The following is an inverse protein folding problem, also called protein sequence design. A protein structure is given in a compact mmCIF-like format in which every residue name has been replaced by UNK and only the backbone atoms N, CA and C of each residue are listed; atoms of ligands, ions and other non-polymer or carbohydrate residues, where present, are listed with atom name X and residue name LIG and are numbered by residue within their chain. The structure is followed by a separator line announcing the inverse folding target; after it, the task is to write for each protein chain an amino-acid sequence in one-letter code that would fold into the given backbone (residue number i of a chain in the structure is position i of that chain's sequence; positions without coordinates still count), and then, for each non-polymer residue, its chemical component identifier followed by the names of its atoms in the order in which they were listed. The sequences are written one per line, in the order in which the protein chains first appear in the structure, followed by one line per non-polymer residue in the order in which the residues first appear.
data_IF_526315335387
#
_entry.id   IF_526315335387
#
_cell.length_a   1.000
_cell.length_b   1.000
_cell.length_c   1.000
_cell.angle_alpha   90.00
_cell.angle_beta   90.00
_cell.angle_gamma   90.00
#
_symmetry.space_group_name_H-M   'P 1'
#
loop_
_entity.id
_entity.type
_entity.pdbx_description
1 polymer ?
#
# COMPACT_ATOMS: atom_id res chain seq x y z
N UNK A 1 -50.23 35.60 -41.13
CA UNK A 1 -48.99 34.48 -41.51
C UNK A 1 -47.64 34.79 -41.48
N UNK A 2 -47.46 35.14 -40.34
CA UNK A 2 -46.14 35.36 -39.46
C UNK A 2 -46.48 34.81 -37.83
N UNK A 3 -45.68 33.73 -37.94
CA UNK A 3 -46.19 33.27 -36.18
C UNK A 3 -45.78 31.41 -36.34
N UNK A 4 -45.18 30.64 -36.98
CA UNK A 4 -44.81 29.12 -36.66
C UNK A 4 -43.40 28.66 -37.32
N UNK A 5 -42.72 29.68 -37.49
CA UNK A 5 -41.57 28.72 -37.85
C UNK A 5 -40.41 28.98 -37.18
N UNK A 6 -40.62 29.24 -35.52
CA UNK A 6 -39.66 29.34 -34.29
C UNK A 6 -39.93 28.02 -33.08
N UNK A 7 -40.77 27.20 -33.54
CA UNK A 7 -41.31 25.99 -32.71
C UNK A 7 -40.07 24.80 -33.07
N UNK A 8 -39.31 24.42 -33.88
CA UNK A 8 -39.01 23.52 -35.12
C UNK A 8 -37.39 23.18 -34.65
N UNK A 9 -36.79 24.35 -33.95
CA UNK A 9 -35.38 24.64 -33.91
C UNK A 9 -34.80 24.33 -32.13
N UNK A 10 -35.48 24.34 -31.41
CA UNK A 10 -35.54 24.16 -30.14
C UNK A 10 -35.95 22.81 -29.40
N UNK A 11 -36.07 21.91 -30.35
CA UNK A 11 -35.90 20.62 -30.29
C UNK A 11 -35.31 19.61 -30.72
N UNK A 12 -34.04 20.35 -31.44
CA UNK A 12 -33.03 19.72 -31.87
C UNK A 12 -31.85 19.67 -30.79
N UNK A 13 -31.94 20.48 -30.03
CA UNK A 13 -30.39 20.38 -29.19
C UNK A 13 -30.63 19.80 -28.13
N UNK A 14 -31.64 19.16 -27.54
CA UNK A 14 -31.89 18.64 -26.68
C UNK A 14 -31.38 17.06 -26.04
N UNK A 15 -30.79 16.52 -27.57
CA UNK A 15 -30.72 14.97 -27.81
C UNK A 15 -28.92 14.63 -27.43
N UNK A 16 -27.83 15.48 -27.25
CA UNK A 16 -26.45 14.96 -27.11
C UNK A 16 -25.73 15.10 -25.81
N UNK A 17 -26.62 14.92 -24.46
CA UNK A 17 -26.25 15.08 -23.38
C UNK A 17 -26.47 13.84 -22.61
N UNK A 18 -26.40 12.34 -23.22
CA UNK A 18 -26.19 11.29 -22.54
C UNK A 18 -25.20 10.41 -22.91
N UNK A 19 -24.07 10.49 -23.45
CA UNK A 19 -22.91 9.61 -23.00
C UNK A 19 -22.77 9.68 -21.22
N UNK A 20 -23.25 8.83 -20.59
CA UNK A 20 -22.52 8.48 -19.73
C UNK A 20 -21.97 7.41 -20.02
N UNK A 21 -20.23 7.99 -19.50
CA UNK A 21 -19.23 7.10 -19.43
C UNK A 21 -19.59 6.20 -18.41
N UNK A 22 -20.10 4.89 -18.94
CA UNK A 22 -20.31 3.34 -17.88
C UNK A 22 -18.74 3.70 -17.74
N UNK A 23 -17.90 3.67 -16.49
CA UNK A 23 -16.51 3.59 -16.11
C UNK A 23 -16.69 2.27 -14.79
N UNK A 24 -17.37 1.04 -15.65
CA UNK A 24 -17.62 0.27 -14.04
C UNK A 24 -16.02 -0.81 -14.50
N UNK A 25 -15.24 -0.55 -14.54
CA UNK A 25 -13.51 -0.87 -14.40
C UNK A 25 -13.27 -0.71 -13.43
N UNK A 26 -13.51 0.17 -11.92
CA UNK A 26 -13.07 -0.39 -11.29
C UNK A 26 -12.78 -1.82 -10.72
N UNK A 27 -11.35 -2.01 -10.40
CA UNK A 27 -10.48 -2.89 -9.87
C UNK A 27 -10.89 -2.66 -8.35
N UNK A 28 -12.05 -3.83 -7.92
CA UNK A 28 -12.27 -3.67 -6.91
C UNK A 28 -12.01 -4.03 -5.65
N UNK A 29 -10.77 -3.00 -4.94
CA UNK A 29 -9.98 -3.50 -3.88
C UNK A 29 -10.71 -5.11 -3.15
N UNK A 30 -10.28 -5.71 -2.59
CA UNK A 30 -11.36 -6.71 -1.68
C UNK A 30 -10.14 -7.34 -0.65
N UNK A 31 -10.57 -8.00 0.43
CA UNK A 31 -9.43 -8.34 1.83
C UNK A 31 -8.32 -7.66 2.19
N UNK A 32 -8.27 -6.50 2.41
CA UNK A 32 -6.91 -6.08 2.73
C UNK A 32 -6.78 -6.91 4.52
N UNK A 33 -5.86 -7.26 3.96
CA UNK A 33 -5.27 -7.60 5.30
C UNK A 33 -3.83 -7.52 5.95
N UNK A 34 -3.43 -8.11 6.79
CA UNK A 34 -1.93 -8.17 7.27
C UNK A 34 -0.69 -9.27 6.50
N UNK A 35 0.12 -8.52 5.88
CA UNK A 35 0.86 -9.97 5.40
C UNK A 35 2.14 -9.57 6.05
N UNK A 36 2.83 -10.97 6.18
CA UNK A 36 4.27 -11.38 7.16
C UNK A 36 5.10 -10.84 6.13
N UNK A 37 6.08 -10.11 7.13
CA UNK A 37 6.95 -9.72 6.50
C UNK A 37 8.16 -10.92 6.83
N UNK A 38 8.79 -11.41 5.69
CA UNK A 38 9.36 -12.45 5.47
C UNK A 38 11.12 -12.10 5.99
N UNK A 39 11.39 -10.63 5.34
CA UNK A 39 12.79 -10.39 5.24
C UNK A 39 12.90 -8.99 5.42
N UNK A 40 14.06 -8.14 6.22
CA UNK A 40 14.15 -6.98 5.64
C UNK A 40 15.52 -6.75 5.60
N UNK A 41 15.62 -5.32 4.86
CA UNK A 41 16.88 -5.20 4.51
C UNK A 41 17.27 -3.14 4.78
N UNK A 42 18.01 -3.37 5.67
CA UNK A 42 19.00 -1.85 5.78
C UNK A 42 20.02 -2.07 5.21
N UNK A 43 20.24 -1.11 4.68
CA UNK A 43 21.52 -0.65 4.08
C UNK A 43 22.57 0.09 4.79
N UNK A 44 22.20 0.90 6.42
CA UNK A 44 22.85 1.38 7.09
C UNK A 44 22.69 1.03 8.09
N UNK A 45 23.40 0.37 9.04
CA UNK A 45 23.35 -0.31 10.66
C UNK A 45 23.68 1.67 11.55
N UNK A 46 24.49 2.72 11.05
CA UNK A 46 24.27 3.78 11.52
C UNK A 46 24.15 4.76 10.63
N UNK A 47 24.13 5.50 11.26
CA UNK A 47 23.60 6.76 10.45
C UNK A 47 23.51 8.30 11.29
N UNK A 48 23.42 9.31 10.38
CA UNK A 48 23.60 10.68 10.96
C UNK A 48 22.31 11.31 10.92
N UNK A 49 21.88 12.31 12.24
CA UNK A 49 20.20 12.53 12.05
C UNK A 49 20.06 13.30 10.38
N UNK A 50 18.84 13.36 10.55
CA UNK A 50 18.04 13.94 9.21
C UNK A 50 18.78 12.91 8.03
N UNK A 51 19.51 12.37 8.01
CA UNK A 51 19.32 11.87 6.90
C UNK A 51 19.03 10.50 6.47
N UNK A 52 18.53 10.57 5.12
CA UNK A 52 17.49 9.39 4.70
C UNK A 52 18.16 7.80 4.06
N UNK A 53 17.34 6.98 4.68
CA UNK A 53 17.46 5.61 4.06
C UNK A 53 16.58 5.04 3.73
N UNK A 54 16.44 4.13 2.38
CA UNK A 54 15.25 3.41 2.08
C UNK A 54 15.27 1.99 2.88
N UNK A 55 14.40 1.46 3.75
CA UNK A 55 14.44 0.36 4.33
C UNK A 55 13.28 -0.61 3.88
N UNK A 56 13.81 -2.05 3.28
CA UNK A 56 13.27 -2.73 2.16
C UNK A 56 12.54 -3.68 2.60
N UNK A 57 11.52 -4.16 2.44
CA UNK A 57 11.17 -5.21 2.96
C UNK A 57 10.36 -6.32 1.94
N UNK A 58 10.58 -7.84 2.27
CA UNK A 58 10.38 -8.69 1.55
C UNK A 58 9.15 -9.73 1.98
N UNK A 59 7.92 -9.66 1.30
CA UNK A 59 6.61 -10.37 1.17
C UNK A 59 6.75 -11.51 0.25
N UNK A 60 6.05 -12.86 0.84
CA UNK A 60 5.66 -13.45 -0.18
C UNK A 60 4.02 -13.74 -0.57
N UNK A 61 3.55 -13.41 -1.91
CA UNK A 61 2.29 -13.21 -2.37
C UNK A 61 1.99 -14.55 -2.68
N UNK A 62 0.39 -14.49 -2.17
CA UNK A 62 0.20 -16.08 -2.44
C UNK A 62 -0.69 -16.23 -4.28
N UNK A 63 -0.54 -15.38 -4.72
CA UNK A 63 -1.02 -14.93 -6.16
C UNK A 63 -1.07 -14.16 -6.76
N UNK A 64 -1.61 -13.93 -8.10
CA UNK A 64 -0.96 -12.66 -8.76
C UNK A 64 -1.59 -11.76 -8.73
N UNK A 65 -3.37 -11.80 -7.64
CA UNK A 65 -4.12 -10.41 -7.22
C UNK A 65 -3.69 -10.15 -6.38
N UNK A 66 -2.56 -10.41 -5.76
CA UNK A 66 -2.76 -10.43 -4.68
C UNK A 66 -1.88 -9.23 -4.51
N UNK A 67 -1.48 -7.79 -3.49
CA UNK A 67 -0.48 -6.76 -4.07
C UNK A 67 -0.53 -6.13 -2.94
N UNK A 68 0.68 -5.10 -2.71
CA UNK A 68 0.95 -4.44 -1.75
C UNK A 68 -0.29 -3.21 -1.29
N UNK A 69 -0.49 -2.88 -0.11
CA UNK A 69 -1.85 -2.02 0.31
C UNK A 69 -0.65 -0.97 0.60
N UNK A 70 -0.11 -1.04 2.10
CA UNK A 70 0.74 -0.05 2.48
C UNK A 70 1.24 -0.73 3.77
N UNK A 71 1.60 0.50 4.75
CA UNK A 71 2.48 -0.59 6.13
C UNK A 71 1.81 0.44 7.30
N UNK A 72 1.46 -0.32 8.27
CA UNK A 72 1.63 0.21 9.62
C UNK A 72 2.40 0.96 10.24
N UNK A 73 2.84 2.16 10.46
CA UNK A 73 3.89 2.31 10.88
C UNK A 73 4.13 3.11 12.33
N UNK A 74 4.37 2.34 13.50
CA UNK A 74 4.04 2.49 14.66
C UNK A 74 5.19 3.57 15.36
N UNK A 75 5.37 4.80 16.24
CA UNK A 75 6.24 5.39 16.99
C UNK A 75 5.60 4.79 18.13
N UNK A 76 6.82 4.21 18.70
CA UNK A 76 7.09 4.44 20.27
C UNK A 76 8.60 4.97 20.55
N UNK A 77 8.36 6.27 21.27
CA UNK A 77 9.45 6.47 21.72
C UNK A 77 10.64 6.27 20.49
N UNK A 78 11.81 5.71 20.51
CA UNK A 78 13.08 5.26 19.45
C UNK A 78 12.51 3.97 18.93
N UNK A 79 11.25 3.13 19.09
CA UNK A 79 11.03 1.97 18.72
C UNK A 79 9.68 2.41 17.79
N UNK A 80 10.17 1.23 16.50
CA UNK A 80 8.96 1.85 15.39
C UNK A 80 8.58 -0.01 14.92
N UNK A 81 7.32 0.36 15.54
CA UNK A 81 6.33 -1.35 15.16
C UNK A 81 5.65 -1.03 13.50
N UNK A 82 6.09 -2.14 12.69
CA UNK A 82 5.78 -2.59 11.11
C UNK A 82 5.13 -3.36 10.48
N UNK A 83 3.96 -3.11 10.42
CA UNK A 83 3.27 -4.37 9.87
C UNK A 83 3.00 -3.96 8.39
N UNK A 84 3.03 -4.77 7.26
CA UNK A 84 2.66 -4.57 6.11
C UNK A 84 1.07 -5.00 5.79
N UNK A 85 0.18 -4.72 4.93
CA UNK A 85 -0.75 -5.40 4.43
C UNK A 85 -0.71 -5.13 3.00
N UNK A 86 -1.56 -6.21 2.53
CA UNK A 86 -1.61 -6.73 1.07
C UNK A 86 -3.47 -6.58 0.80
N UNK A 87 -3.66 -6.21 -0.46
CA UNK A 87 -5.34 -6.53 -0.97
C UNK A 87 -5.11 -7.41 -2.08
N UNK A 88 -6.48 -8.07 -2.13
CA UNK A 88 -6.22 -9.01 -3.35
C UNK A 88 -7.79 -8.04 -4.32
N UNK A 89 -7.37 -8.24 -5.60
CA UNK A 89 -8.54 -7.45 -6.91
C UNK A 89 -9.05 -8.50 -7.11
N UNK A 90 -10.13 -8.61 -7.39
CA UNK A 90 -11.05 -9.68 -8.44
C UNK A 90 -10.64 -10.08 -9.61
N UNK A 91 -10.44 -10.88 -9.73
CA UNK A 91 -10.75 -11.38 -11.22
C UNK A 91 -10.05 -13.21 -11.29
N UNK A 92 -9.35 -13.70 -12.26
CA UNK A 92 -9.03 -14.81 -12.90
C UNK A 92 -7.21 -14.38 -12.54
N UNK A 93 -6.89 -15.38 -11.97
CA UNK A 93 -5.37 -15.34 -11.42
C UNK A 93 -4.83 -16.14 -11.45
N UNK A 94 -3.35 -16.26 -11.71
CA UNK A 94 -2.29 -17.21 -11.32
C UNK A 94 -2.01 -17.60 -10.33
N UNK A 95 -2.16 -19.04 -9.56
CA UNK A 95 -1.98 -18.91 -8.29
C UNK A 95 -0.37 -19.76 -8.16
N UNK A 96 0.35 -19.01 -8.78
CA UNK A 96 1.89 -19.01 -8.19
C UNK A 96 2.14 -17.95 -7.50
N UNK A 97 2.95 -18.09 -6.83
CA UNK A 97 3.44 -17.43 -5.07
C UNK A 97 4.93 -16.80 -5.99
N UNK A 98 4.49 -15.46 -5.37
CA UNK A 98 5.79 -14.60 -5.88
C UNK A 98 6.30 -13.23 -4.43
N UNK A 99 7.51 -13.15 -4.24
CA UNK A 99 8.14 -11.98 -3.44
C UNK A 99 7.90 -10.96 -4.17
N UNK A 100 7.56 -9.80 -3.12
CA UNK A 100 7.60 -8.60 -3.56
C UNK A 100 8.13 -7.86 -2.90
N UNK A 101 8.90 -6.85 -2.94
CA UNK A 101 10.05 -6.15 -2.68
C UNK A 101 8.76 -5.07 -2.58
N UNK A 102 8.96 -4.31 -1.30
CA UNK A 102 8.12 -3.16 -0.80
C UNK A 102 9.15 -2.03 -0.05
N UNK A 103 9.49 -1.18 -0.04
CA UNK A 103 9.94 -0.40 1.45
C UNK A 103 9.38 1.30 1.57
N UNK A 104 10.19 1.90 2.81
CA UNK A 104 9.45 3.25 3.14
C UNK A 104 10.96 4.14 3.89
N UNK A 105 10.79 5.02 3.61
CA UNK A 105 12.02 6.04 3.85
C UNK A 105 12.12 6.42 5.38
N UNK A 106 13.54 6.09 6.01
CA UNK A 106 13.75 6.58 7.19
C UNK A 106 14.41 7.29 7.52
N UNK A 107 14.30 8.57 8.28
CA UNK A 107 14.60 9.74 8.52
C UNK A 107 14.37 10.53 9.85
N UNK A 108 15.46 9.98 10.59
CA UNK A 108 15.16 10.18 12.41
C UNK A 108 16.05 11.47 12.58
N UNK A 109 15.15 12.28 13.19
CA UNK A 109 14.85 13.64 13.80
C UNK A 109 15.92 13.50 14.94
N UNK A 110 15.97 12.80 16.25
CA UNK A 110 17.13 12.48 17.08
C UNK A 110 18.24 11.57 17.03
N UNK A 111 18.92 11.26 17.87
CA UNK A 111 20.36 10.42 18.17
C UNK A 111 19.82 9.54 19.23
N UNK A 112 20.17 8.42 18.93
CA UNK A 112 19.78 7.28 19.66
C UNK A 112 19.82 5.76 18.97
N UNK A 113 19.45 4.81 19.46
CA UNK A 113 19.41 3.32 18.55
C UNK A 113 17.66 3.12 18.53
N UNK A 114 17.49 3.21 17.53
CA UNK A 114 16.19 3.28 16.96
C UNK A 114 16.05 1.34 16.97
N UNK A 115 15.14 0.55 17.68
CA UNK A 115 14.24 -0.40 17.24
C UNK A 115 12.98 -0.85 16.54
N UNK A 116 13.57 -1.32 15.31
CA UNK A 116 12.68 -1.34 14.53
C UNK A 116 12.28 -3.21 14.40
N UNK A 117 10.28 -3.03 14.88
CA UNK A 117 10.00 -4.68 14.42
C UNK A 117 9.23 -4.82 13.63
N UNK A 118 9.32 -5.64 12.97
CA UNK A 118 8.55 -6.25 11.47
C UNK A 118 7.88 -7.17 11.42
N UNK A 119 6.63 -7.29 11.50
CA UNK A 119 5.56 -8.51 11.75
C UNK A 119 5.74 -9.21 11.02
N UNK A 120 6.34 -10.94 11.67
CA UNK A 120 6.57 -12.02 10.79
C UNK A 120 5.43 -12.96 11.02
N UNK A 121 4.44 -12.38 10.90
CA UNK A 121 2.65 -13.51 11.14
C UNK A 121 3.28 -13.88 12.55
N UNK A 122 2.66 -15.32 12.81
CA UNK A 122 1.90 -15.79 14.36
C UNK A 122 2.79 -17.39 14.74
N UNK A 123 2.77 -17.17 15.57
CA UNK A 123 2.98 -18.85 15.95
C UNK A 123 2.17 -19.13 16.23
N UNK A 124 3.01 -20.62 16.81
CA UNK A 124 1.11 -21.85 16.77
C UNK A 124 0.67 -21.39 18.02
N UNK A 125 0.95 -20.46 18.62
CA UNK A 125 0.25 -20.57 20.21
C UNK A 125 -0.44 -18.93 19.98
N UNK A 126 -0.94 -18.49 18.47
CA UNK A 126 -1.27 -17.31 18.01
C UNK A 126 -0.38 -16.22 18.87
N UNK A 127 0.62 -16.39 19.12
CA UNK A 127 1.46 -14.60 19.55
C UNK A 127 1.92 -14.39 18.34
N UNK A 128 2.33 -13.00 18.39
CA UNK A 128 3.17 -12.21 16.98
C UNK A 128 4.76 -12.40 17.44
N UNK A 129 4.99 -12.86 15.97
CA UNK A 129 6.64 -13.05 16.13
C UNK A 129 7.04 -11.35 15.24
N UNK A 130 8.48 -11.17 15.59
CA UNK A 130 8.89 -9.90 15.42
C UNK A 130 9.88 -10.28 14.73
N UNK A 131 10.94 -9.49 13.44
CA UNK A 131 12.28 -9.39 13.44
C UNK A 131 12.55 -8.17 14.06
N UNK A 132 13.50 -8.62 14.55
CA UNK A 132 14.24 -6.61 15.26
C UNK A 132 15.56 -6.62 14.40
N UNK A 133 15.43 -5.21 13.84
CA UNK A 133 16.57 -4.34 13.50
C UNK A 133 17.05 -3.51 14.19
N UNK A 134 18.69 -3.06 14.45
CA UNK A 134 18.31 -1.70 15.26
C UNK A 134 19.56 -0.66 14.38
N UNK A 135 18.82 0.34 14.32
CA UNK A 135 19.87 1.81 13.33
C UNK A 135 20.31 2.79 15.17
N UNK A 136 21.91 3.06 14.67
CA UNK A 136 22.33 3.78 15.66
C UNK A 136 22.43 5.21 15.00
N UNK A 137 22.02 6.16 15.59
CA UNK A 137 22.11 7.30 14.79
C UNK A 137 23.16 8.63 15.99
N UNK A 138 23.59 8.86 15.38
CA UNK A 138 24.59 10.23 15.84
C UNK A 138 24.81 11.44 15.47
#
# INVERSE_FOLDING_TARGET
MKKIFNLSVIALLAGFFAVSCDRNDEDEIQNVESIKIDSVKIAQDTMDVFTIQTIKTYSTYPSACDNFFGYDYIRNGLERNVVAYSYTINGTCTQATRVGVNGFNFRPEEKGIYTFKFWNGKDNSNQNIWIEKTIVVE
#
